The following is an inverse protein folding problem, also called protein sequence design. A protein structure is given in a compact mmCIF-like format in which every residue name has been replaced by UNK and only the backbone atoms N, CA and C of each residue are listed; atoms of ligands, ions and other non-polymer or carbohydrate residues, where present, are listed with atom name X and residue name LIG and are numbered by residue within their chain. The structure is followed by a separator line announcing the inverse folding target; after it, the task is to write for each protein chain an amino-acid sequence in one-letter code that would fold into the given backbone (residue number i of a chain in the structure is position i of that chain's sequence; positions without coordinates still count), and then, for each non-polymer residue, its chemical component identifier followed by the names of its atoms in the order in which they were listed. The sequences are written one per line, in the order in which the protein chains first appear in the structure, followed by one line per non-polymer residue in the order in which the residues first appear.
data_IF_991535527192
#
_entry.id   IF_991535527192
#
_cell.length_a   1.000
_cell.length_b   1.000
_cell.length_c   1.000
_cell.angle_alpha   90.00
_cell.angle_beta   90.00
_cell.angle_gamma   90.00
#
_symmetry.space_group_name_H-M   'P 1'
#
loop_
_entity.id
_entity.type
_entity.pdbx_description
1 polymer ?
#
# COMPACT_ATOMS: atom_id res chain seq x y z
N UNK A 1 1.37 -9.74 -8.95
CA UNK A 1 1.61 -9.65 -8.07
C UNK A 1 3.70 -9.94 -8.60
N UNK A 2 3.35 -10.85 -9.34
CA UNK A 2 4.45 -11.42 -10.66
C UNK A 2 5.08 -10.14 -11.55
N UNK A 3 4.17 -9.45 -12.05
CA UNK A 3 4.53 -8.22 -13.06
C UNK A 3 5.37 -6.96 -12.03
N UNK A 4 4.48 -6.78 -10.41
CA UNK A 4 5.32 -6.38 -9.55
C UNK A 4 6.86 -6.61 -9.28
N UNK A 5 6.60 -7.78 -9.33
CA UNK A 5 8.11 -8.22 -9.25
C UNK A 5 9.49 -7.89 -10.08
N UNK A 6 8.82 -8.55 -11.60
CA UNK A 6 9.74 -7.90 -12.59
C UNK A 6 9.51 -6.29 -12.53
N UNK A 7 8.83 -5.59 -12.52
CA UNK A 7 9.12 -4.10 -12.38
C UNK A 7 10.18 -3.78 -11.42
N UNK A 8 10.33 -4.56 -10.17
CA UNK A 8 10.87 -4.45 -8.95
C UNK A 8 12.23 -4.81 -9.42
N UNK A 9 12.54 -5.34 -10.12
CA UNK A 9 13.93 -6.58 -10.33
C UNK A 9 14.67 -5.45 -11.98
N UNK A 10 13.62 -4.73 -12.54
CA UNK A 10 14.12 -4.12 -13.74
C UNK A 10 13.58 -4.81 -14.90
N UNK A 11 13.01 -6.06 -15.06
CA UNK A 11 12.78 -6.80 -16.35
C UNK A 11 11.37 -6.71 -17.03
N UNK A 12 10.67 -5.56 -16.63
CA UNK A 12 9.71 -4.84 -17.16
C UNK A 12 9.79 -3.31 -16.89
N UNK A 13 10.45 -2.60 -17.82
CA UNK A 13 10.82 -1.23 -17.66
C UNK A 13 10.03 -0.18 -18.24
N UNK A 14 8.81 -0.46 -18.91
CA UNK A 14 7.91 0.15 -19.53
C UNK A 14 6.39 -0.38 -19.67
N UNK A 15 5.55 0.84 -19.69
CA UNK A 15 4.05 0.42 -19.42
C UNK A 15 3.61 -0.41 -20.25
N UNK A 16 4.08 -0.20 -21.78
CA UNK A 16 3.71 -0.84 -23.30
C UNK A 16 4.02 -2.21 -23.01
N UNK A 17 5.30 -3.03 -22.08
CA UNK A 17 5.22 -4.61 -21.79
C UNK A 17 4.11 -4.81 -20.91
N UNK A 18 3.46 -3.59 -20.00
CA UNK A 18 2.22 -4.41 -19.42
C UNK A 18 0.83 -4.39 -20.17
N UNK A 19 0.89 -3.62 -21.16
CA UNK A 19 -0.22 -3.93 -22.25
C UNK A 19 -1.19 -2.29 -22.31
N UNK A 20 -0.11 -1.54 -21.66
CA UNK A 20 -0.93 -0.24 -21.37
C UNK A 20 -0.19 0.82 -22.75
N UNK A 21 -0.41 0.78 -23.68
CA UNK A 21 -0.37 1.60 -25.07
C UNK A 21 -0.36 3.15 -24.64
N UNK A 22 -1.14 3.32 -24.47
CA UNK A 22 -1.57 4.97 -23.96
C UNK A 22 -0.56 5.91 -23.27
N UNK A 23 0.36 5.22 -22.51
CA UNK A 23 1.71 6.04 -21.51
C UNK A 23 2.72 5.72 -22.56
N UNK A 24 3.03 7.15 -22.45
CA UNK A 24 4.42 7.38 -23.94
C UNK A 24 5.51 6.82 -23.37
N UNK A 25 5.66 5.69 -22.29
CA UNK A 25 7.24 5.58 -22.35
C UNK A 25 7.84 4.88 -21.00
N UNK A 26 9.23 5.14 -20.02
CA UNK A 26 9.74 4.26 -19.03
C UNK A 26 8.76 4.26 -18.09
N UNK A 27 8.89 3.46 -17.56
CA UNK A 27 8.33 2.90 -16.20
C UNK A 27 8.83 3.68 -14.72
N UNK A 28 8.42 4.76 -14.38
CA UNK A 28 9.64 4.84 -13.44
C UNK A 28 8.52 4.48 -11.98
N UNK A 29 9.87 3.56 -11.03
CA UNK A 29 9.13 3.23 -9.40
C UNK A 29 9.41 3.87 -8.64
N UNK A 30 8.97 4.57 -7.91
CA UNK A 30 8.75 5.51 -6.91
C UNK A 30 8.68 5.14 -5.49
N UNK A 31 9.36 5.34 -4.45
CA UNK A 31 9.67 5.35 -3.10
C UNK A 31 9.34 6.40 -2.25
N UNK A 32 8.95 6.25 -0.78
CA UNK A 32 9.31 7.30 0.32
C UNK A 32 10.88 7.35 0.32
N UNK A 33 11.35 6.16 1.19
CA UNK A 33 12.62 6.65 0.82
C UNK A 33 13.31 5.48 0.82
N UNK A 34 14.76 4.78 1.08
CA UNK A 34 15.63 3.98 0.22
C UNK A 34 15.46 2.94 1.51
N UNK A 35 15.75 3.52 2.97
CA UNK A 35 15.71 2.52 4.11
C UNK A 35 14.09 2.58 4.68
N UNK A 36 13.24 2.82 4.00
CA UNK A 36 11.67 2.73 4.55
C UNK A 36 11.10 0.81 4.67
N UNK A 37 10.23 0.86 5.33
CA UNK A 37 9.50 -0.36 5.59
C UNK A 37 9.18 -0.52 4.79
N UNK A 38 8.63 0.19 3.54
CA UNK A 38 8.03 -0.04 1.96
C UNK A 38 9.11 -0.94 1.07
N UNK A 39 10.53 -0.51 1.39
CA UNK A 39 11.29 -0.56 0.54
C UNK A 39 12.12 -2.43 1.21
N UNK A 40 11.71 -1.97 2.55
CA UNK A 40 11.88 -3.43 3.06
C UNK A 40 11.26 -4.43 2.61
N UNK A 41 10.01 -4.20 2.62
CA UNK A 41 8.89 -5.25 2.30
C UNK A 41 8.85 -5.73 1.22
N UNK A 42 9.28 -4.79 0.15
CA UNK A 42 9.62 -4.41 -1.23
C UNK A 42 11.05 -5.97 -1.39
N UNK A 43 11.81 -5.82 -0.59
CA UNK A 43 13.19 -6.44 -1.12
C UNK A 43 12.56 -8.15 -0.20
N UNK A 44 12.20 -8.25 0.86
CA UNK A 44 11.90 -9.01 1.68
C UNK A 44 10.75 -10.27 1.40
N UNK A 45 9.82 -9.57 1.12
CA UNK A 45 8.56 -10.18 0.25
C UNK A 45 8.23 -10.43 -0.87
N UNK A 46 8.61 -9.48 -1.82
CA UNK A 46 8.35 -9.96 -3.17
C UNK A 46 9.74 -9.87 -3.71
N UNK A 47 10.49 -9.60 -3.19
CA UNK A 47 11.92 -10.01 -4.21
C UNK A 47 12.96 -10.53 -3.26
N UNK A 48 13.36 -11.71 -2.51
CA UNK A 48 14.37 -11.83 -1.94
C UNK A 48 15.17 -12.09 -2.41
N UNK A 49 15.20 -12.80 -3.84
CA UNK A 49 16.55 -13.01 -4.13
C UNK A 49 16.84 -11.83 -5.24
N UNK A 50 16.50 -10.80 -5.59
CA UNK A 50 16.69 -10.41 -6.51
C UNK A 50 17.28 -9.22 -6.10
N UNK A 51 18.21 -8.35 -7.01
CA UNK A 51 18.49 -6.61 -7.16
C UNK A 51 17.92 -6.20 -7.13
N UNK A 52 16.97 -4.82 -6.86
CA UNK A 52 16.50 -3.60 -7.32
C UNK A 52 17.12 -3.30 -8.38
N UNK A 53 16.16 -2.91 -9.27
CA UNK A 53 16.60 -2.63 -10.49
C UNK A 53 16.76 -0.76 -10.29
N UNK A 54 17.79 -0.21 -11.19
CA UNK A 54 18.91 0.63 -11.30
C UNK A 54 17.21 2.32 -11.35
N UNK A 55 16.35 1.53 -12.35
CA UNK A 55 15.28 2.59 -12.53
C UNK A 55 14.43 3.02 -11.02
N UNK A 56 14.65 2.58 -10.11
CA UNK A 56 13.90 3.49 -8.51
C UNK A 56 14.33 4.58 -8.44
N UNK A 57 13.34 5.34 -8.00
CA UNK A 57 13.05 6.55 -7.58
C UNK A 57 13.10 6.63 -6.09
N UNK A 58 13.98 7.19 -5.08
CA UNK A 58 13.35 7.37 -3.67
C UNK A 58 12.84 9.40 -3.50
N UNK A 59 11.40 9.07 -2.68
CA UNK A 59 11.09 10.53 -2.58
C UNK A 59 11.63 10.85 -0.86
N UNK A 60 11.37 11.90 -0.19
CA UNK A 60 11.78 12.11 1.44
C UNK A 60 10.69 11.41 2.02
N UNK A 61 9.62 11.37 1.64
CA UNK A 61 8.53 10.76 2.30
C UNK A 61 6.92 10.55 1.52
N UNK A 62 6.56 10.07 1.83
CA UNK A 62 4.66 9.36 1.13
C UNK A 62 3.86 9.92 0.46
N UNK A 63 3.64 11.56 1.05
CA UNK A 63 3.43 12.40 0.49
C UNK A 63 4.40 13.12 -0.88
N UNK A 64 5.61 13.11 -0.80
CA UNK A 64 5.64 13.35 -2.51
C UNK A 64 5.70 12.60 -3.46
N UNK A 65 5.72 10.91 -3.04
CA UNK A 65 5.73 9.93 -4.05
C UNK A 65 4.37 10.47 -4.58
N UNK A 66 3.37 10.91 -3.65
CA UNK A 66 1.96 10.79 -4.20
C UNK A 66 1.93 12.02 -5.23
N UNK A 67 2.43 13.23 -4.85
CA UNK A 67 2.72 14.39 -5.34
C UNK A 67 3.20 14.18 -6.62
N UNK A 68 4.26 13.40 -6.64
CA UNK A 68 5.47 13.16 -7.67
C UNK A 68 4.67 12.12 -8.79
N UNK A 69 3.97 11.04 -8.18
CA UNK A 69 2.91 10.48 -9.46
C UNK A 69 2.11 11.34 -10.02
N UNK A 70 1.34 11.89 -9.31
CA UNK A 70 0.35 12.93 -9.65
C UNK A 70 0.72 14.10 -10.55
N UNK A 71 1.76 14.37 -10.72
CA UNK A 71 2.46 15.07 -12.32
C UNK A 71 3.33 14.65 -13.36
N UNK A 72 3.82 12.70 -12.79
CA UNK A 72 4.35 12.60 -13.75
C UNK A 72 3.62 10.56 -14.62
N UNK A 73 3.55 11.40 -15.32
CA UNK A 73 2.00 9.96 -16.01
C UNK A 73 3.07 8.81 -15.67
N UNK A 74 3.99 8.36 -16.49
CA UNK A 74 4.99 7.33 -16.46
C UNK A 74 5.71 6.79 -14.64
N UNK A 75 5.52 7.47 -13.82
CA UNK A 75 5.60 7.41 -12.50
C UNK A 75 4.55 6.06 -12.06
N UNK A 76 4.88 5.09 -11.35
CA UNK A 76 4.39 4.02 -10.57
C UNK A 76 4.82 4.30 -8.95
N UNK A 77 3.82 4.97 -7.82
CA UNK A 77 4.29 5.29 -6.50
C UNK A 77 3.75 3.79 -5.83
N UNK A 78 4.40 3.25 -4.58
CA UNK A 78 4.70 2.36 -3.59
C UNK A 78 4.35 2.92 -2.07
N UNK A 79 3.16 3.33 -1.43
CA UNK A 79 3.16 3.96 -0.32
C UNK A 79 2.54 3.35 0.48
N UNK A 80 2.13 3.07 1.56
CA UNK A 80 1.61 2.71 2.84
C UNK A 80 -0.39 3.29 2.49
N UNK A 81 -1.11 2.54 2.65
CA UNK A 81 -2.54 2.58 2.47
C UNK A 81 -3.00 3.84 2.93
N UNK A 82 -2.51 4.40 4.52
CA UNK A 82 -3.37 5.13 5.15
C UNK A 82 -2.89 6.79 4.73
N UNK A 83 -2.21 6.31 3.77
CA UNK A 83 -1.76 7.55 2.84
C UNK A 83 -2.65 7.73 1.84
N UNK A 84 -3.31 7.02 1.33
CA UNK A 84 -3.85 7.03 0.04
C UNK A 84 -5.63 7.65 0.59
N UNK A 85 -6.09 7.31 1.70
CA UNK A 85 -7.05 7.23 2.22
C UNK A 85 -7.64 9.21 1.93
N UNK A 86 -9.14 9.39 1.30
CA UNK A 86 -9.22 10.35 0.88
C UNK A 86 -9.74 11.16 2.39
N UNK A 87 -9.07 12.34 3.13
CA UNK A 87 -9.29 13.12 4.38
C UNK A 87 -10.79 13.48 4.43
N UNK A 88 -10.97 14.04 3.54
CA UNK A 88 -12.39 14.50 3.14
C UNK A 88 -13.84 13.39 3.36
N UNK A 89 -13.27 12.17 3.19
CA UNK A 89 -14.19 11.21 3.73
C UNK A 89 -14.51 10.57 4.86
N UNK A 90 -15.00 10.61 5.48
CA UNK A 90 -15.48 9.87 7.26
C UNK A 90 -15.73 8.82 6.80
N UNK A 91 -16.14 8.43 5.31
CA UNK A 91 -16.56 7.10 5.36
C UNK A 91 -15.58 5.66 5.23
N UNK A 92 -14.49 6.23 4.62
CA UNK A 92 -13.06 5.64 4.47
C UNK A 92 -13.24 4.70 3.06
N UNK A 93 -14.04 4.98 2.37
CA UNK A 93 -14.92 4.37 0.85
C UNK A 93 -14.19 5.08 0.05
N UNK A 94 -13.48 6.07 -0.86
CA UNK A 94 -12.71 6.88 -1.29
C UNK A 94 -11.04 6.56 -1.24
N UNK A 95 -10.43 6.94 -1.93
CA UNK A 95 -9.22 7.50 -1.96
C UNK A 95 -8.58 8.51 -2.63
N UNK A 96 -7.65 9.25 -2.39
CA UNK A 96 -7.37 10.70 -3.02
C UNK A 96 -7.59 10.58 -4.85
N UNK A 97 -8.20 11.81 -5.22
CA UNK A 97 -8.34 11.97 -6.54
C UNK A 97 -7.43 12.26 -7.47
N UNK A 98 -6.18 12.76 -6.49
CA UNK A 98 -5.00 12.74 -7.48
C UNK A 98 -4.30 12.02 -8.17
N UNK A 99 -4.14 11.01 -7.49
CA UNK A 99 -3.62 9.82 -8.16
C UNK A 99 -4.70 7.96 -8.31
N UNK A 100 -4.48 7.25 -9.17
CA UNK A 100 -5.16 6.17 -9.61
C UNK A 100 -4.45 5.17 -8.44
N UNK A 101 -5.27 4.69 -7.71
CA UNK A 101 -5.02 3.33 -6.73
C UNK A 101 -5.57 2.34 -7.58
N UNK A 102 -4.39 0.99 -7.96
CA UNK A 102 -4.13 0.22 -8.73
C UNK A 102 -4.96 -0.74 -8.24
N UNK A 103 -5.63 -1.77 -9.06
CA UNK A 103 -5.66 -2.94 -8.23
C UNK A 103 -4.85 -4.19 -8.29
N UNK A 104 -4.58 -5.22 -7.31
CA UNK A 104 -3.65 -6.01 -7.78
C UNK A 104 -4.17 -7.16 -7.57
N UNK A 105 -3.58 -8.47 -8.22
CA UNK A 105 -3.59 -9.76 -8.33
C UNK A 105 -3.07 -10.70 -7.61
N UNK A 106 -3.35 -11.87 -7.23
CA UNK A 106 -2.86 -13.12 -6.64
C UNK A 106 -2.44 -13.98 -8.11
N UNK A 107 -3.71 -14.03 -9.10
CA UNK A 107 -3.55 -14.76 -10.22
C UNK A 107 -3.09 -13.82 -11.51
N UNK A 108 -2.68 -15.14 -12.34
CA UNK A 108 -2.27 -14.72 -13.79
C UNK A 108 -3.33 -15.36 -14.67
N UNK A 109 -3.72 -14.45 -15.73
CA UNK A 109 -3.38 -13.43 -15.98
C UNK A 109 -4.31 -12.01 -14.62
N UNK A 110 -4.01 -10.80 -14.57
CA UNK A 110 -4.46 -10.02 -13.80
C UNK A 110 -6.14 -9.87 -14.62
N UNK A 111 -7.11 -9.75 -14.11
CA UNK A 111 -8.41 -9.25 -14.89
C UNK A 111 -9.09 -8.66 -13.62
N UNK A 112 -10.15 -7.97 -14.35
CA UNK A 112 -10.75 -6.68 -13.09
C UNK A 112 -11.60 -7.58 -12.00
N UNK A 113 -12.07 -8.62 -12.35
CA UNK A 113 -12.47 -9.41 -11.38
C UNK A 113 -11.44 -10.21 -9.68
N UNK A 114 -10.46 -10.54 -10.52
CA UNK A 114 -9.51 -11.08 -9.47
C UNK A 114 -8.63 -10.34 -9.06
N UNK A 115 -9.02 -8.36 -9.41
CA UNK A 115 -7.85 -7.89 -9.04
C UNK A 115 -8.60 -6.77 -7.77
N UNK A 116 -7.62 -6.84 -6.97
CA UNK A 116 -8.42 -5.77 -5.38
C UNK A 116 -7.11 -4.59 -5.02
N UNK A 117 -8.16 -3.84 -4.97
CA UNK A 117 -7.33 -2.13 -4.08
C UNK A 117 -7.41 -2.63 -2.79
N UNK A 118 -6.61 -1.89 -2.48
CA UNK A 118 -6.09 -1.96 -0.69
C UNK A 118 -7.12 -1.34 0.29
N UNK A 119 -8.56 -1.93 -0.22
CA UNK A 119 -9.49 -1.32 1.06
C UNK A 119 -9.46 -2.38 2.02
N UNK A 120 -9.71 -1.55 3.22
CA UNK A 120 -9.79 -2.22 4.79
C UNK A 120 -10.67 -3.72 4.56
N UNK A 121 -11.55 -4.14 4.00
CA UNK A 121 -12.38 -5.27 3.65
C UNK A 121 -11.34 -6.12 2.95
N UNK A 122 -11.33 -5.78 1.74
CA UNK A 122 -9.54 -7.01 1.09
C UNK A 122 -8.76 -7.06 2.00
N UNK A 123 -8.10 -6.14 2.96
CA UNK A 123 -6.85 -6.23 3.28
C UNK A 123 -7.41 -7.06 5.08
N UNK A 124 -8.83 -6.70 5.65
CA UNK A 124 -8.88 -7.86 6.58
C UNK A 124 -9.68 -9.57 5.93
N UNK A 125 -9.97 -9.64 4.80
CA UNK A 125 -9.98 -10.71 3.78
C UNK A 125 -9.17 -11.16 3.35
N UNK A 126 -8.02 -10.57 3.56
CA UNK A 126 -6.18 -10.93 2.73
C UNK A 126 -6.80 -11.07 1.43
N UNK A 127 -7.87 -10.48 0.65
CA UNK A 127 -7.68 -10.68 -0.79
C UNK A 127 -7.08 -9.81 -1.68
N UNK A 128 -6.22 -8.45 -0.77
CA UNK A 128 -5.57 -7.75 -1.62
C UNK A 128 -4.18 -8.50 -1.27
N UNK A 129 -3.00 -8.68 -2.05
CA UNK A 129 -1.91 -9.74 -1.89
C UNK A 129 -1.03 -8.88 -1.18
N UNK A 130 -0.64 -7.11 -1.45
CA UNK A 130 0.45 -7.09 -0.71
C UNK A 130 0.20 -6.30 0.78
N UNK A 131 0.04 -7.30 1.84
CA UNK A 131 0.04 -7.05 3.34
C UNK A 131 1.13 -7.24 3.57
N UNK A 132 0.89 -6.24 5.31
CA UNK A 132 2.47 -5.88 5.87
C UNK A 132 1.66 -6.24 7.20
N UNK A 133 2.23 -7.04 8.33
CA UNK A 133 1.71 -6.89 10.02
C UNK A 133 2.42 -5.25 10.53
N UNK A 134 1.94 -4.31 11.14
CA UNK A 134 2.62 -3.56 12.02
C UNK A 134 2.51 -3.70 13.59
N UNK A 135 3.82 -4.19 14.14
CA UNK A 135 4.42 -4.79 15.44
C UNK A 135 4.25 -3.70 16.48
N UNK A 136 4.07 -3.69 17.13
CA UNK A 136 4.85 -2.58 18.62
C UNK A 136 5.80 -3.56 19.57
N UNK A 137 6.78 -2.99 19.97
CA UNK A 137 7.97 -4.14 19.96
C UNK A 137 8.24 -3.69 21.97
N UNK A 138 7.82 -4.10 23.10
CA UNK A 138 8.22 -3.03 24.03
C UNK A 138 9.26 -4.05 24.72
N UNK A 139 10.32 -3.11 25.08
CA UNK A 139 11.52 -3.49 25.79
C UNK A 139 11.43 -3.19 27.27
N UNK A 140 11.09 -1.95 27.89
CA UNK A 140 10.56 -1.91 29.15
C UNK A 140 9.63 -2.90 29.87
N UNK A 141 10.20 -3.95 30.51
CA UNK A 141 9.39 -5.11 31.10
C UNK A 141 8.37 -4.08 32.67
N UNK A 142 8.89 -2.70 32.59
CA UNK A 142 8.45 -2.06 34.18
C UNK A 142 6.94 -1.65 33.27
N UNK A 143 5.98 -1.21 34.70
CA UNK A 143 4.88 -0.82 34.13
C UNK A 143 5.13 1.13 33.93
N UNK A 144 5.02 1.27 32.81
CA UNK A 144 4.65 2.88 32.90
C UNK A 144 4.69 3.36 31.65
N UNK A 145 5.26 4.09 30.95
CA UNK A 145 4.34 5.18 29.70
C UNK A 145 4.43 4.46 28.80
N UNK A 146 5.59 3.16 28.89
CA UNK A 146 5.12 2.52 27.27
C UNK A 146 4.71 1.54 27.14
N UNK A 147 4.44 0.58 28.64
CA UNK A 147 3.21 -0.30 28.91
C UNK A 147 1.76 0.43 28.56
N UNK A 148 1.64 1.56 29.59
CA UNK A 148 0.30 2.37 28.96
C UNK A 148 -0.14 2.61 27.84
N UNK A 149 0.85 3.20 26.72
CA UNK A 149 0.59 3.33 25.70
C UNK A 149 0.80 1.98 24.94
N UNK A 150 1.27 0.96 24.91
CA UNK A 150 0.78 -0.15 24.22
C UNK A 150 -0.55 -0.63 24.88
N UNK A 151 -1.05 -0.62 25.94
CA UNK A 151 -2.18 -0.79 26.11
C UNK A 151 -3.69 -0.12 25.92
N UNK A 152 -3.23 1.21 25.61
CA UNK A 152 -3.68 2.10 24.57
C UNK A 152 -4.46 1.88 23.69
N UNK A 153 -3.31 1.51 22.91
CA UNK A 153 -3.30 0.94 21.30
C UNK A 153 -3.79 -0.33 20.96
N UNK A 154 -3.86 -1.05 22.03
CA UNK A 154 -4.63 -2.40 21.95
C UNK A 154 -6.40 -2.30 22.71
N UNK A 155 -6.71 -1.00 23.28
CA UNK A 155 -7.61 -1.14 23.40
C UNK A 155 -8.73 -0.52 22.55
N UNK A 156 -9.84 -0.42 23.04
CA UNK A 156 -10.97 0.05 21.38
C UNK A 156 -10.90 1.08 21.17
N UNK A 157 -10.65 2.05 21.66
CA UNK A 157 -10.12 3.36 21.59
C UNK A 157 -8.99 3.43 20.75
N UNK A 158 -8.04 2.70 20.55
CA UNK A 158 -6.93 3.09 20.07
C UNK A 158 -7.21 2.20 18.84
N UNK A 159 -8.03 1.00 18.87
CA UNK A 159 -8.20 0.08 17.65
C UNK A 159 -9.30 1.24 16.77
N UNK A 160 -9.95 2.06 16.88
CA UNK A 160 -10.63 2.86 16.59
C UNK A 160 -10.39 4.13 15.71
N UNK A 161 -9.15 4.45 16.22
CA UNK A 161 -8.26 5.33 15.68
C UNK A 161 -7.25 4.46 14.59
N UNK A 162 -6.33 3.44 15.03
CA UNK A 162 -6.69 2.52 13.70
C UNK A 162 -6.83 2.37 12.25
N UNK A 163 -8.56 2.03 12.65
CA UNK A 163 -9.98 1.59 11.40
C UNK A 163 -9.33 2.92 11.15
N UNK A 164 -10.31 4.03 11.84
CA UNK A 164 -10.03 5.59 11.05
C UNK A 164 -8.90 6.15 10.00
N UNK A 165 -7.69 5.62 10.84
CA UNK A 165 -6.93 5.64 9.50
C UNK A 165 -6.76 4.52 8.62
N UNK A 166 -7.51 4.01 8.00
CA UNK A 166 -7.48 3.04 7.30
C UNK A 166 -6.90 2.06 7.27
N UNK A 167 -6.34 1.74 8.11
CA UNK A 167 -5.74 0.25 8.37
C UNK A 167 -6.22 -0.87 8.84
N UNK A 168 -5.95 -2.06 8.81
CA UNK A 168 -7.09 -2.59 9.52
C UNK A 168 -6.58 -3.05 11.06
N UNK A 169 -7.42 -2.92 11.99
CA UNK A 169 -7.31 -3.20 13.53
C UNK A 169 -7.03 -4.75 13.88
N UNK A 170 -6.31 -4.87 15.14
CA UNK A 170 -5.84 -6.17 15.59
C UNK A 170 -7.26 -6.89 16.10
N UNK A 171 -7.99 -5.98 16.72
CA UNK A 171 -8.91 -6.57 17.88
C UNK A 171 -10.62 -6.11 17.48
N UNK A 172 -10.79 -4.98 16.63
CA UNK A 172 -11.95 -4.48 16.12
C UNK A 172 -12.47 -5.16 14.95
N UNK A 173 -13.32 -5.42 14.75
CA UNK A 173 -14.43 -5.97 13.63
C UNK A 173 -14.17 -4.94 12.22
N UNK A 174 -13.54 -4.85 11.26
CA UNK A 174 -14.11 -4.41 9.86
C UNK A 174 -15.40 -4.59 9.44
N UNK A 175 -16.12 -3.68 9.18
CA UNK A 175 -17.15 -3.23 8.58
C UNK A 175 -16.92 -3.55 7.20
N UNK A 176 -17.90 -5.10 6.52
CA UNK A 176 -18.03 -5.17 5.24
C UNK A 176 -19.04 -4.76 4.47
N UNK A 177 -18.69 -3.70 3.55
CA UNK A 177 -20.07 -2.68 2.84
C UNK A 177 -19.74 -2.92 1.37
N UNK A 178 -20.58 -4.21 0.91
CA UNK A 178 -20.82 -4.35 -0.46
C UNK A 178 -21.17 -2.50 -1.09
N UNK A 179 -20.61 -1.92 -1.55
CA UNK A 179 -20.43 -0.74 -2.46
C UNK A 179 -21.21 -1.37 -3.74
N UNK A 180 -22.53 -1.39 -4.12
CA UNK A 180 -22.57 -1.55 -5.62
C UNK A 180 -22.32 -0.02 -6.44
N UNK A 181 -21.66 0.30 -7.14
CA UNK A 181 -21.31 0.82 -7.49
C UNK A 181 -22.62 1.18 -9.37
N UNK A 182 -22.93 2.28 -8.90
CA UNK A 182 -23.98 2.52 -10.51
C UNK A 182 -23.13 2.91 -11.54
N UNK A 183 -22.73 2.23 -12.44
CA UNK A 183 -22.49 2.16 -14.25
C UNK A 183 -23.05 3.15 -14.65
#
# INVERSE_FOLDING_TARGET
REEIQQIVSGEITSWKELGITSSPGKLQLVFDHPNSSTVRYVLDSLCPDRKLSDCLRAEKTNRRVIDYVAQNPEAMGVVGVSWLQNPEDSTNLSFLKQVKVLGVSRHRPAMSFNSFKPWQAYLALKEYPLIRDVYVILTDPRQGLASGFTGFLTSDRGQRIILKAGIVPATQPVRIVNVKEKW
#
